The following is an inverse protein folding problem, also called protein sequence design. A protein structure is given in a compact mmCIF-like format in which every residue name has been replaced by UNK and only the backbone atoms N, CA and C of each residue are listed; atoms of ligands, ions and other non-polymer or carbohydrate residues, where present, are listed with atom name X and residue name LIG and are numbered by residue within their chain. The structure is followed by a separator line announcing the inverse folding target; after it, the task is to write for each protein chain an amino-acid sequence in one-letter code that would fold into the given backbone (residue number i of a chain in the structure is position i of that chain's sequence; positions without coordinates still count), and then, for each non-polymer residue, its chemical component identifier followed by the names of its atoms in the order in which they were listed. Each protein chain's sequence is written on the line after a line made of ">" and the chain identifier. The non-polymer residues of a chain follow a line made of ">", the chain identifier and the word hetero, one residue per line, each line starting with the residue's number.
data_IF_475294541926
#
_entry.id   IF_475294541926
#
_cell.length_a   1.000
_cell.length_b   1.000
_cell.length_c   1.000
_cell.angle_alpha   90.00
_cell.angle_beta   90.00
_cell.angle_gamma   90.00
#
_symmetry.space_group_name_H-M   'P 1'
#
loop_
_entity.id
_entity.type
_entity.pdbx_description
1 polymer ?
#
# COMPACT_ATOMS: atom_id res chain seq x y z
N UNK A 1 23.14 23.83 14.34
CA UNK A 1 21.45 23.27 14.55
C UNK A 1 21.49 22.22 13.33
N UNK A 2 20.39 21.01 13.99
CA UNK A 2 20.52 20.22 13.03
C UNK A 2 19.57 20.87 11.73
N UNK A 3 20.06 20.31 10.48
CA UNK A 3 19.88 20.58 9.41
C UNK A 3 18.58 19.96 8.91
N UNK A 4 17.67 20.83 9.06
CA UNK A 4 16.24 20.31 8.80
C UNK A 4 15.88 20.06 7.06
N UNK A 5 15.90 19.21 6.87
CA UNK A 5 15.55 18.78 5.44
C UNK A 5 13.99 19.04 5.11
N UNK A 6 14.02 19.77 3.88
CA UNK A 6 12.78 20.37 3.53
C UNK A 6 12.65 19.95 2.15
N UNK A 7 11.56 19.46 1.70
CA UNK A 7 10.86 19.14 -0.03
C UNK A 7 10.33 19.64 -0.58
N UNK A 8 10.15 19.71 -2.05
CA UNK A 8 8.51 19.99 -2.68
C UNK A 8 7.87 19.11 -3.72
N UNK A 9 6.69 19.02 -3.21
CA UNK A 9 6.13 18.13 -4.29
C UNK A 9 4.94 18.64 -4.84
N UNK A 10 4.87 19.30 -5.74
CA UNK A 10 4.25 19.98 -6.43
C UNK A 10 4.28 21.67 -5.43
N UNK A 11 2.67 21.80 -5.59
CA UNK A 11 2.78 22.96 -4.56
C UNK A 11 2.93 23.57 -3.30
N UNK A 12 3.13 22.14 -2.98
CA UNK A 12 3.40 21.83 -1.37
C UNK A 12 4.65 21.62 -0.74
N UNK A 13 4.94 21.88 0.47
CA UNK A 13 6.29 21.99 0.72
C UNK A 13 5.94 21.08 2.48
N UNK A 14 7.25 20.13 2.61
CA UNK A 14 7.12 19.17 3.67
C UNK A 14 8.54 19.47 4.38
N UNK A 15 8.81 18.98 5.53
CA UNK A 15 9.41 19.22 6.22
C UNK A 15 9.59 17.27 6.88
N UNK A 16 10.60 16.72 6.56
CA UNK A 16 11.00 15.40 6.81
C UNK A 16 11.73 14.56 7.82
N UNK A 17 10.56 14.19 8.29
CA UNK A 17 10.98 13.52 9.63
C UNK A 17 11.08 12.36 9.81
N UNK A 18 11.95 11.80 10.36
CA UNK A 18 12.78 10.16 10.20
C UNK A 18 13.49 9.91 11.77
N UNK A 19 13.55 8.69 12.13
CA UNK A 19 12.23 8.14 12.31
C UNK A 19 10.79 8.92 12.71
N UNK A 20 9.85 8.49 12.00
CA UNK A 20 8.30 8.60 12.84
C UNK A 20 7.94 7.50 13.52
N UNK A 21 7.73 7.91 14.69
CA UNK A 21 6.89 6.43 15.84
C UNK A 21 8.49 6.19 16.39
N UNK A 22 8.24 5.00 17.35
CA UNK A 22 8.60 3.76 17.48
C UNK A 22 7.94 2.88 18.61
N UNK A 23 8.27 1.66 18.45
CA UNK A 23 7.78 0.59 18.94
C UNK A 23 9.17 -0.75 19.53
N UNK A 24 8.32 -1.45 21.05
CA UNK A 24 9.54 -2.03 21.50
C UNK A 24 10.43 -3.33 20.46
N UNK A 25 9.85 -3.37 19.62
CA UNK A 25 10.39 -4.50 18.98
C UNK A 25 10.61 -3.87 17.40
N UNK A 26 11.83 -4.24 17.16
CA UNK A 26 12.74 -3.62 15.85
C UNK A 26 13.38 -4.66 14.86
N UNK A 27 12.29 -5.63 14.87
CA UNK A 27 12.98 -6.94 14.09
C UNK A 27 12.54 -7.19 12.71
N UNK A 28 11.54 -6.63 12.76
CA UNK A 28 10.90 -6.74 11.32
C UNK A 28 11.36 -5.76 10.32
N UNK A 29 10.67 -6.52 8.92
CA UNK A 29 11.05 -5.71 7.88
C UNK A 29 9.76 -4.39 7.77
N UNK A 30 10.05 -3.11 7.74
CA UNK A 30 8.70 -2.26 7.49
C UNK A 30 8.25 -2.64 5.68
N UNK A 31 7.33 -2.84 5.74
CA UNK A 31 6.68 -3.29 4.30
C UNK A 31 5.51 -2.04 3.98
N UNK A 32 4.62 -1.80 5.11
CA UNK A 32 3.73 -0.86 4.42
C UNK A 32 3.18 0.02 5.77
N UNK A 33 2.20 1.20 5.68
CA UNK A 33 1.59 1.95 6.68
C UNK A 33 0.28 2.57 6.44
N UNK A 34 -0.67 2.87 6.71
CA UNK A 34 -1.98 2.39 6.81
C UNK A 34 -2.44 3.98 8.23
N UNK A 35 -3.33 4.97 7.71
CA UNK A 35 -3.95 5.54 9.22
C UNK A 35 -5.34 5.45 8.43
N UNK A 36 -5.39 5.16 10.28
CA UNK A 36 -7.44 4.96 10.01
C UNK A 36 -8.32 6.27 10.33
N UNK A 37 -9.93 6.01 10.78
CA UNK A 37 -10.46 7.27 10.62
C UNK A 37 -10.34 8.41 12.12
N UNK A 38 -9.32 7.33 13.30
CA UNK A 38 -9.27 8.22 14.12
C UNK A 38 -7.94 8.64 13.86
N UNK A 39 -7.12 8.65 12.68
CA UNK A 39 -6.08 9.61 12.76
C UNK A 39 -4.66 7.99 13.56
N UNK A 40 -5.59 7.49 13.60
CA UNK A 40 -4.24 5.86 14.07
C UNK A 40 -3.33 5.79 12.87
N UNK A 41 -1.92 5.35 13.45
CA UNK A 41 -1.05 4.50 12.83
C UNK A 41 -0.82 3.48 12.82
N UNK A 42 -1.40 2.67 11.42
CA UNK A 42 -0.62 1.65 11.59
C UNK A 42 0.74 0.77 10.48
N UNK A 43 1.73 0.28 11.47
CA UNK A 43 2.42 -0.02 10.37
C UNK A 43 3.24 -1.79 10.59
N UNK A 44 2.75 -1.71 9.03
CA UNK A 44 3.03 -3.15 8.35
C UNK A 44 4.62 -3.68 8.87
N UNK A 45 4.69 -4.86 9.20
CA UNK A 45 6.00 -5.52 9.85
C UNK A 45 6.15 -7.02 9.27
N UNK A 46 6.82 -7.39 8.31
CA UNK A 46 7.48 -8.76 7.87
C UNK A 46 8.82 -9.23 9.15
N UNK A 47 8.37 -10.36 9.08
CA UNK A 47 8.94 -11.36 9.51
C UNK A 47 9.34 -12.89 9.21
N UNK A 48 10.22 -13.00 9.36
CA UNK A 48 10.67 -14.68 9.02
C UNK A 48 9.89 -15.53 10.11
N UNK A 49 8.54 -16.19 9.66
CA UNK A 49 7.78 -16.56 10.50
C UNK A 49 8.45 -17.98 11.22
N UNK A 50 9.50 -18.43 10.72
CA UNK A 50 9.96 -19.57 11.48
C UNK A 50 10.72 -19.35 12.42
N UNK A 51 11.40 -17.86 12.53
CA UNK A 51 12.30 -17.64 13.88
C UNK A 51 11.37 -16.90 14.44
N UNK A 52 10.63 -16.11 13.84
CA UNK A 52 9.85 -15.04 14.88
C UNK A 52 8.41 -15.67 14.48
N UNK A 53 7.99 -16.47 14.98
CA UNK A 53 6.20 -16.81 14.74
C UNK A 53 5.44 -15.97 15.57
N UNK A 54 5.75 -15.38 16.73
CA UNK A 54 4.68 -14.91 17.84
C UNK A 54 5.05 -13.05 17.86
N UNK A 55 5.96 -12.83 16.95
CA UNK A 55 6.16 -11.44 16.84
C UNK A 55 5.23 -10.44 16.04
N UNK A 56 4.74 -9.34 16.63
CA UNK A 56 3.83 -8.18 16.15
C UNK A 56 3.91 -8.09 14.24
N UNK A 57 2.66 -8.35 13.40
CA UNK A 57 2.78 -7.97 12.12
C UNK A 57 2.61 -6.62 11.79
N UNK A 58 1.49 -6.27 12.78
CA UNK A 58 1.02 -5.00 13.16
C UNK A 58 1.28 -4.57 14.09
N UNK A 59 1.84 -3.22 14.21
CA UNK A 59 1.94 -1.94 15.20
C UNK A 59 1.10 -0.84 14.94
N UNK A 60 0.36 -0.81 16.18
CA UNK A 60 -0.65 0.12 15.85
C UNK A 60 0.60 1.64 16.63
N UNK A 61 0.17 2.90 16.47
CA UNK A 61 0.76 3.98 16.98
C UNK A 61 -0.28 4.92 17.06
N UNK A 62 -0.41 6.15 18.04
CA UNK A 62 -1.51 7.10 17.91
C UNK A 62 -0.90 7.91 17.15
N UNK A 63 -1.33 8.80 16.90
CA UNK A 63 -1.18 10.33 15.90
C UNK A 63 0.27 11.07 16.05
N UNK A 64 0.75 10.97 17.20
CA UNK A 64 2.03 11.39 17.41
C UNK A 64 3.27 10.82 17.76
N UNK A 65 3.11 8.95 17.03
CA UNK A 65 3.45 7.98 16.55
C UNK A 65 4.12 7.72 18.08
N UNK A 66 3.66 7.63 19.33
CA UNK A 66 3.42 6.81 20.13
C UNK A 66 2.68 5.31 20.23
N UNK A 67 3.73 4.59 20.82
CA UNK A 67 3.19 2.98 20.78
C UNK A 67 2.51 2.62 21.62
N UNK A 68 0.95 1.91 20.98
CA UNK A 68 0.40 1.57 21.48
C UNK A 68 -0.39 0.22 21.66
N UNK A 69 0.03 -0.64 20.82
CA UNK A 69 -0.13 -2.13 20.73
C UNK A 69 0.32 -3.22 19.34
N UNK A 70 0.45 -4.28 19.40
CA UNK A 70 0.98 -5.00 18.50
C UNK A 70 0.48 -6.33 18.28
N UNK A 71 -0.06 -6.46 17.25
CA UNK A 71 -0.78 -8.01 16.79
C UNK A 71 -0.34 -8.71 15.29
N UNK A 72 -0.73 -9.66 15.56
CA UNK A 72 -0.88 -10.65 14.04
C UNK A 72 0.11 -11.29 13.71
N UNK A 73 1.04 -12.01 15.14
CA UNK A 73 2.03 -12.78 14.41
C UNK A 73 1.53 -14.26 14.27
N UNK A 74 0.68 -14.95 14.96
CA UNK A 74 0.32 -16.22 14.69
C UNK A 74 -0.46 -16.36 13.38
N UNK A 75 -1.21 -14.90 12.93
CA UNK A 75 -2.22 -15.12 12.24
C UNK A 75 -2.13 -14.44 10.27
N UNK A 76 -1.05 -13.95 10.36
CA UNK A 76 -0.10 -13.21 9.21
C UNK A 76 1.70 -14.24 8.92
N UNK A 77 1.27 -14.81 8.22
CA UNK A 77 2.83 -15.46 7.68
C UNK A 77 4.27 -14.29 7.25
N UNK A 78 3.57 -13.98 5.75
CA UNK A 78 3.97 -13.29 5.17
C UNK A 78 3.46 -12.02 5.07
N UNK A 79 3.55 -11.01 5.76
CA UNK A 79 3.11 -9.52 5.41
C UNK A 79 3.72 -8.94 3.94
N UNK A 80 2.40 -8.32 3.25
CA UNK A 80 2.97 -7.77 1.99
C UNK A 80 2.37 -6.10 2.41
N UNK A 81 0.73 -6.00 2.86
CA UNK A 81 0.03 -4.60 2.34
C UNK A 81 -1.15 -4.88 3.27
N UNK A 82 -1.02 -3.06 3.74
CA UNK A 82 -2.05 -2.86 4.69
C UNK A 82 -3.07 -1.68 4.49
N UNK A 83 -4.11 -1.72 4.46
CA UNK A 83 -4.89 -1.08 4.04
C UNK A 83 -6.15 -0.80 5.28
N UNK A 84 -6.20 0.35 5.80
CA UNK A 84 -7.01 1.24 6.30
C UNK A 84 -8.93 1.28 5.63
N UNK A 85 -9.93 0.57 6.18
CA UNK A 85 -11.39 1.05 5.86
C UNK A 85 -12.09 2.54 6.03
N UNK A 86 -12.58 3.00 5.35
CA UNK A 86 -13.64 3.75 6.43
C UNK A 86 -14.02 3.72 7.52
N UNK A 87 -14.53 2.32 7.47
CA UNK A 87 -15.27 1.65 8.93
C UNK A 87 -14.12 1.31 9.94
N UNK A 88 -12.78 1.42 9.68
CA UNK A 88 -12.03 1.02 10.68
C UNK A 88 -11.42 -0.18 10.84
N UNK A 89 -11.86 -1.03 9.92
CA UNK A 89 -11.30 -2.33 9.91
C UNK A 89 -10.01 -1.94 9.12
N UNK A 90 -9.00 -3.09 8.96
CA UNK A 90 -7.56 -2.90 8.38
C UNK A 90 -7.54 -4.22 7.69
N UNK A 91 -7.50 -4.35 6.62
CA UNK A 91 -6.98 -5.71 5.40
C UNK A 91 -5.54 -6.05 4.94
N UNK A 92 -5.23 -6.68 5.54
CA UNK A 92 -3.58 -7.20 5.56
C UNK A 92 -3.69 -8.59 4.46
N UNK A 93 -2.98 -8.11 3.75
CA UNK A 93 -2.39 -9.00 2.69
C UNK A 93 -1.01 -10.02 3.01
N UNK A 94 -1.37 -11.37 2.98
CA UNK A 94 -0.81 -12.09 3.50
C UNK A 94 -0.16 -13.05 2.34
N UNK A 95 0.91 -13.04 2.02
CA UNK A 95 1.27 -13.35 0.13
C UNK A 95 1.64 -14.66 0.15
N UNK A 96 2.79 -15.17 0.99
CA UNK A 96 2.79 -16.60 0.60
C UNK A 96 1.40 -17.91 1.68
N UNK A 97 0.72 -17.14 2.28
CA UNK A 97 -0.41 -17.76 2.28
C UNK A 97 -1.66 -17.75 1.17
N UNK A 98 -1.25 -16.54 0.75
CA UNK A 98 -2.51 -16.53 -0.61
C UNK A 98 -3.64 -15.92 -0.44
N UNK A 99 -3.97 -15.42 0.89
CA UNK A 99 -5.13 -14.81 1.17
C UNK A 99 -5.16 -13.15 1.77
N UNK A 100 -5.87 -12.56 1.39
CA UNK A 100 -6.55 -11.23 1.83
C UNK A 100 -7.27 -11.41 2.99
N UNK A 101 -6.75 -10.69 4.46
CA UNK A 101 -7.39 -11.29 5.71
C UNK A 101 -8.20 -9.21 6.19
N UNK A 102 -9.21 -9.85 6.97
CA UNK A 102 -10.05 -8.73 7.55
C UNK A 102 -9.45 -8.50 9.19
N UNK A 103 -9.64 -7.36 9.78
CA UNK A 103 -9.29 -7.39 11.14
C UNK A 103 -9.79 -5.95 11.44
N UNK A 104 -10.22 -6.05 13.01
CA UNK A 104 -10.60 -5.09 13.44
C UNK A 104 -9.71 -4.24 14.21
N UNK A 105 -9.57 -2.79 14.39
CA UNK A 105 -8.44 -2.35 14.92
C UNK A 105 -7.50 -2.82 15.62
N UNK A 106 -8.01 -3.90 16.60
CA UNK A 106 -7.71 -4.46 18.06
C UNK A 106 -6.65 -6.07 16.99
N UNK A 107 -7.29 -6.07 16.62
CA UNK A 107 -6.58 -7.18 15.65
C UNK A 107 -7.09 -8.64 15.62
N UNK A 108 -8.23 -8.38 15.65
CA UNK A 108 -8.93 -9.82 15.67
C UNK A 108 -9.53 -9.84 14.15
N UNK A 109 -9.54 -11.40 13.54
CA UNK A 109 -9.37 -11.16 12.29
C UNK A 109 -11.37 -11.86 12.14
N UNK A 110 -11.91 -11.14 11.11
CA UNK A 110 -13.51 -10.85 10.82
C UNK A 110 -13.63 -10.89 9.80
N UNK A 111 -12.84 -11.41 8.46
CA UNK A 111 -13.19 -12.08 7.22
C UNK A 111 -11.76 -12.38 6.51
N UNK A 112 -11.92 -12.79 5.52
CA UNK A 112 -10.70 -13.09 4.42
C UNK A 112 -11.50 -13.48 2.58
N UNK A 113 -10.67 -12.75 2.18
CA UNK A 113 -10.45 -13.62 0.88
C UNK A 113 -9.58 -14.66 0.48
N UNK A 114 -9.94 -15.39 -0.41
CA UNK A 114 -8.46 -16.46 -0.52
C UNK A 114 -9.04 -18.05 0.47
N UNK A 115 -7.99 -19.06 -0.05
CA UNK A 115 -7.88 -19.85 1.01
C UNK A 115 -6.44 -20.31 1.28
N UNK A 116 -6.19 -19.95 2.73
CA UNK A 116 -4.73 -20.05 3.43
C UNK A 116 -4.49 -21.28 3.48
N UNK A 117 -2.84 -20.91 2.12
CA UNK A 117 -1.85 -21.99 1.57
C UNK A 117 -2.32 -22.52 0.40
N UNK A 118 -3.83 -22.24 -0.11
CA UNK A 118 -3.54 -22.86 -1.79
C UNK A 118 -3.63 -21.67 -2.73
N UNK A 119 -2.76 -21.69 -3.56
CA UNK A 119 -2.24 -21.18 -4.83
C UNK A 119 -3.42 -20.94 -5.74
N UNK A 120 -3.63 -20.01 -6.55
CA UNK A 120 -4.78 -20.23 -7.59
C UNK A 120 -6.30 -21.04 -6.54
N UNK A 121 -6.45 -19.91 -6.00
CA UNK A 121 -8.06 -20.10 -4.85
C UNK A 121 -7.88 -18.60 -4.31
N UNK A 122 -8.68 -17.36 -5.16
CA UNK A 122 -8.38 -16.87 -6.45
C UNK A 122 -7.09 -17.01 -6.56
N UNK A 123 -6.18 -16.92 -5.71
CA UNK A 123 -4.46 -16.00 -5.32
C UNK A 123 -3.97 -16.97 -5.39
N UNK A 124 -2.83 -16.17 -6.40
CA UNK A 124 -1.35 -16.73 -6.26
C UNK A 124 -0.13 -15.70 -5.69
N UNK A 125 0.15 -15.61 -4.74
CA UNK A 125 0.76 -14.55 -3.93
C UNK A 125 0.41 -13.02 -4.17
N UNK A 126 -0.77 -12.83 -3.46
CA UNK A 126 -1.26 -11.56 -3.48
C UNK A 126 -0.08 -10.36 -3.48
N UNK A 127 -0.58 -9.55 -4.10
CA UNK A 127 0.69 -8.42 -3.46
C UNK A 127 -0.31 -7.09 -3.03
N UNK A 128 -1.23 -6.44 -3.36
CA UNK A 128 -2.35 -5.07 -2.49
C UNK A 128 -3.56 -5.48 -2.62
N UNK A 129 -4.09 -4.38 -1.67
CA UNK A 129 -5.75 -4.56 -1.88
C UNK A 129 -6.40 -3.55 -1.59
N UNK A 130 -7.03 -2.96 -2.58
CA UNK A 130 -8.35 -1.36 -2.49
C UNK A 130 -9.30 -2.05 -2.22
N UNK A 131 -9.95 -0.99 -1.67
CA UNK A 131 -11.67 -1.00 -1.50
C UNK A 131 -11.74 0.55 -1.68
N UNK A 132 -12.61 0.22 -2.96
CA UNK A 132 -13.56 1.11 -3.97
C UNK A 132 -14.08 1.71 -3.04
N UNK A 133 -15.07 3.94 -3.02
CA UNK A 133 -15.55 4.44 -2.65
C UNK A 133 -17.20 3.80 -2.85
N UNK A 134 -17.49 2.58 -3.75
CA UNK A 134 -18.38 2.40 -3.90
C UNK A 134 -18.68 0.87 -3.12
N UNK A 135 -18.10 0.48 -2.82
CA UNK A 135 -17.78 -0.75 -1.84
C UNK A 135 -16.96 -2.33 -2.49
N UNK A 136 -16.74 -2.03 -3.74
CA UNK A 136 -15.90 -3.00 -4.60
C UNK A 136 -14.33 -3.36 -3.85
N UNK A 137 -14.38 -4.74 -4.29
CA UNK A 137 -12.47 -4.88 -3.49
C UNK A 137 -11.75 -5.52 -4.80
N UNK A 138 -11.02 -4.52 -5.13
CA UNK A 138 -9.62 -5.27 -6.13
C UNK A 138 -8.02 -5.49 -5.38
N UNK A 139 -7.83 -6.85 -5.85
CA UNK A 139 -6.92 -7.48 -5.42
C UNK A 139 -5.38 -7.72 -6.39
N UNK A 140 -4.70 -7.15 -6.53
CA UNK A 140 -3.55 -7.07 -7.12
C UNK A 140 -2.95 -8.53 -6.88
N UNK A 141 -2.57 -9.34 -7.93
CA UNK A 141 -1.97 -10.73 -7.51
C UNK A 141 -0.53 -10.90 -8.65
N UNK A 142 0.23 -10.66 -8.05
CA UNK A 142 1.67 -10.39 -9.12
C UNK A 142 2.83 -10.98 -8.84
N UNK A 143 2.72 -11.81 -7.62
CA UNK A 143 4.15 -12.51 -7.22
C UNK A 143 4.45 -14.03 -8.22
N UNK A 144 3.44 -14.30 -8.11
CA UNK A 144 2.53 -15.84 -8.57
C UNK A 144 1.67 -15.72 -10.09
N UNK A 145 1.28 -14.54 -10.39
CA UNK A 145 -0.08 -14.48 -11.27
C UNK A 145 -0.10 -12.92 -11.44
N UNK A 146 0.35 -12.89 -13.01
CA UNK A 146 -0.33 -11.25 -13.51
C UNK A 146 -1.73 -10.83 -13.52
N UNK A 147 -2.66 -10.88 -12.88
CA UNK A 147 -3.91 -10.50 -12.45
C UNK A 147 -4.26 -9.49 -11.07
N UNK A 148 -5.19 -8.80 -11.74
CA UNK A 148 -6.28 -8.18 -10.68
C UNK A 148 -7.84 -9.04 -10.92
N UNK A 149 -7.96 -9.07 -9.42
CA UNK A 149 -8.93 -9.69 -9.06
C UNK A 149 -10.00 -8.54 -8.67
N UNK A 150 -11.64 -8.53 -8.92
CA UNK A 150 -12.25 -7.94 -8.66
C UNK A 150 -13.38 -8.86 -7.51
N UNK A 151 -14.03 -8.34 -6.36
CA UNK A 151 -14.75 -9.11 -5.57
C UNK A 151 -15.83 -8.09 -5.90
N UNK A 152 -17.28 -7.89 -5.22
CA UNK A 152 -18.16 -7.25 -4.68
C UNK A 152 -18.22 -7.27 -3.40
N UNK A 153 -18.90 -5.69 -2.75
CA UNK A 153 -18.62 -5.62 -1.22
C UNK A 153 -18.81 -6.65 -0.21
N UNK A 154 -19.65 -7.77 -0.52
CA UNK A 154 -20.09 -9.06 0.32
C UNK A 154 -18.98 -10.30 -0.12
N UNK A 155 -17.67 -9.65 -0.62
CA UNK A 155 -16.62 -10.78 -1.06
C UNK A 155 -16.83 -11.60 -2.19
N UNK A 156 -18.04 -11.54 -2.86
CA UNK A 156 -18.45 -12.77 -4.10
C UNK A 156 -17.21 -11.92 -5.21
N UNK A 157 -16.80 -13.19 -5.77
CA UNK A 157 -15.57 -12.95 -6.87
C UNK A 157 -16.44 -12.77 -8.44
N UNK A 158 -16.33 -11.44 -8.58
CA UNK A 158 -16.95 -10.79 -9.78
C UNK A 158 -15.84 -11.09 -11.09
N UNK A 159 -14.98 -10.73 -10.99
CA UNK A 159 -14.44 -11.17 -12.40
C UNK A 159 -12.60 -10.75 -11.72
N UNK A 160 -12.05 -11.61 -13.06
CA UNK A 160 -10.49 -11.28 -13.00
C UNK A 160 -9.60 -10.79 -13.99
N UNK A 161 -9.00 -9.80 -14.57
CA UNK A 161 -8.51 -9.36 -15.75
C UNK A 161 -6.66 -9.48 -15.42
N UNK A 162 -6.46 -9.28 -16.77
CA UNK A 162 -5.07 -8.95 -16.91
C UNK A 162 -4.33 -10.05 -17.86
N UNK A 163 -3.27 -10.70 -17.67
CA UNK A 163 -2.33 -11.86 -18.10
C UNK A 163 -0.74 -11.07 -18.34
N UNK A 164 0.01 -12.19 -18.72
CA UNK A 164 1.28 -11.75 -18.66
C UNK A 164 1.53 -11.14 -20.05
N UNK A 165 2.31 -10.48 -20.06
CA UNK A 165 2.80 -9.23 -21.08
C UNK A 165 2.96 -8.01 -21.03
N UNK A 166 3.31 -7.19 -22.24
CA UNK A 166 3.27 -5.54 -22.61
C UNK A 166 2.36 -4.89 -22.78
N UNK A 167 1.11 -5.58 -23.12
CA UNK A 167 -0.20 -4.72 -23.75
C UNK A 167 -0.39 -3.77 -23.04
N UNK A 168 -1.20 -3.46 -22.89
CA UNK A 168 -2.87 -2.45 -22.74
C UNK A 168 -3.47 -3.73 -21.72
N UNK A 169 -3.66 -3.43 -20.58
CA UNK A 169 -4.33 -4.34 -19.89
C UNK A 169 -3.38 -5.93 -19.26
N UNK A 170 -2.36 -5.52 -20.04
CA UNK A 170 -1.59 -7.15 -19.44
C UNK A 170 -0.39 -6.74 -18.40
N UNK A 171 0.15 -7.70 -17.75
CA UNK A 171 1.02 -7.38 -16.65
C UNK A 171 2.39 -8.14 -16.66
N UNK A 172 3.32 -7.89 -16.20
CA UNK A 172 4.44 -8.74 -15.52
C UNK A 172 4.70 -8.73 -13.98
N UNK A 173 4.11 -7.90 -13.33
CA UNK A 173 4.00 -7.61 -11.80
C UNK A 173 3.06 -6.92 -11.03
N UNK A 174 1.82 -7.24 -11.25
CA UNK A 174 0.96 -5.66 -10.86
C UNK A 174 1.15 -6.13 -9.04
N UNK A 175 1.60 -4.86 -8.61
CA UNK A 175 2.39 -4.50 -7.56
C UNK A 175 1.44 -3.91 -6.37
N UNK A 176 1.28 -2.93 -6.44
CA UNK A 176 0.17 -2.06 -5.77
C UNK A 176 -0.89 -1.57 -6.80
N UNK A 177 -1.87 -1.09 -5.95
CA UNK A 177 -3.41 -1.05 -6.56
C UNK A 177 -4.25 0.03 -5.67
N UNK A 178 -4.92 1.10 -6.64
CA UNK A 178 -5.77 2.08 -5.74
C UNK A 178 -7.00 2.24 -6.45
N UNK A 179 -8.17 2.48 -5.77
CA UNK A 179 -9.16 2.72 -6.59
C UNK A 179 -10.08 4.41 -5.96
N UNK A 180 -9.89 4.98 -6.69
CA UNK A 180 -10.30 6.31 -7.06
C UNK A 180 -11.84 6.72 -7.09
N UNK A 181 -12.38 8.16 -6.35
CA UNK A 181 -13.91 8.15 -6.11
C UNK A 181 -14.59 8.27 -7.24
N UNK A 182 -13.75 8.78 -8.77
CA UNK A 182 -14.15 9.39 -10.22
C UNK A 182 -14.34 7.55 -10.59
N UNK A 183 -13.69 6.50 -10.39
CA UNK A 183 -14.14 5.22 -10.80
C UNK A 183 -12.82 4.46 -11.17
N UNK A 184 -11.86 5.47 -11.21
CA UNK A 184 -10.29 4.75 -11.80
C UNK A 184 -9.90 3.59 -10.54
N UNK A 185 -9.37 3.01 -11.51
CA UNK A 185 -8.16 1.76 -10.66
C UNK A 185 -7.14 1.54 -11.15
N UNK A 186 -6.44 2.19 -10.65
CA UNK A 186 -5.14 2.24 -10.92
C UNK A 186 -4.44 0.90 -10.38
N UNK A 187 -3.23 0.28 -11.19
CA UNK A 187 -2.72 -0.76 -10.86
C UNK A 187 -1.06 -0.09 -11.11
N UNK A 188 0.04 -0.56 -10.43
CA UNK A 188 1.39 -0.19 -10.42
C UNK A 188 1.45 -1.74 -11.33
N UNK A 189 2.38 -1.66 -12.56
CA UNK A 189 3.21 -2.82 -12.76
C UNK A 189 4.56 -2.76 -12.82
N UNK A 190 5.50 -2.98 -11.98
CA UNK A 190 6.14 -2.75 -11.58
C UNK A 190 7.51 -3.00 -12.19
N UNK A 191 7.36 -4.05 -12.73
CA UNK A 191 8.95 -4.80 -14.00
C UNK A 191 8.78 -3.77 -15.38
N UNK A 192 7.69 -3.73 -15.46
CA UNK A 192 7.62 -2.88 -16.69
C UNK A 192 7.14 -1.43 -16.66
N UNK A 193 7.66 -0.65 -15.38
CA UNK A 193 8.04 0.66 -15.40
C UNK A 193 7.36 1.65 -15.81
N UNK A 194 5.85 1.09 -15.44
CA UNK A 194 4.87 1.85 -15.50
C UNK A 194 3.89 1.57 -14.48
N UNK A 195 2.47 2.30 -14.39
CA UNK A 195 1.01 2.87 -13.93
C UNK A 195 0.02 2.23 -15.06
N UNK A 196 -0.22 1.47 -14.74
CA UNK A 196 -2.06 1.47 -15.82
C UNK A 196 -3.75 1.74 -15.00
N UNK A 197 -3.99 2.47 -15.56
CA UNK A 197 -4.95 2.70 -15.48
C UNK A 197 -6.61 1.96 -15.90
N UNK A 198 -7.82 1.71 -15.28
CA UNK A 198 -8.74 1.08 -15.22
C UNK A 198 -10.06 1.71 -15.01
N UNK A 199 -11.32 1.32 -15.51
CA UNK A 199 -12.36 1.66 -14.94
C UNK A 199 -12.70 0.77 -14.14
N UNK A 200 -14.11 0.29 -13.11
CA UNK A 200 -14.53 -0.25 -12.02
C UNK A 200 -14.34 -1.52 -12.82
N UNK A 201 -15.12 -1.69 -14.19
CA UNK A 201 -15.17 -2.93 -14.27
C UNK A 201 -13.57 -3.37 -15.51
N UNK A 202 -12.68 -3.08 -14.84
CA UNK A 202 -11.43 -3.69 -15.52
C UNK A 202 -10.99 -3.57 -17.33
N UNK A 203 -11.78 -2.54 -17.74
CA UNK A 203 -11.47 -1.83 -19.08
C UNK A 203 -10.46 -1.02 -18.79
N UNK A 204 -9.35 -1.04 -19.50
CA UNK A 204 -8.09 -0.49 -19.67
C UNK A 204 -8.14 1.10 -20.15
N UNK A 205 -7.77 2.43 -19.78
CA UNK A 205 -8.05 3.80 -20.30
C UNK A 205 -6.91 4.34 -20.32
N UNK A 206 -5.79 4.15 -19.60
CA UNK A 206 -4.43 4.79 -19.95
C UNK A 206 -3.33 3.98 -19.07
N UNK A 207 -2.24 5.01 -19.52
CA UNK A 207 -0.79 3.88 -19.11
C UNK A 207 0.30 5.54 -18.59
N UNK A 208 0.48 5.31 -17.38
CA UNK A 208 1.54 6.46 -17.07
C UNK A 208 2.75 5.79 -17.17
N UNK A 209 3.63 6.55 -17.28
CA UNK A 209 5.23 6.57 -17.64
C UNK A 209 6.04 7.49 -16.35
N UNK A 210 7.37 7.52 -16.58
CA UNK A 210 8.75 8.21 -15.88
C UNK A 210 8.21 7.36 -14.60
N UNK A 211 8.62 6.35 -14.69
CA UNK A 211 8.87 5.61 -13.55
C UNK A 211 10.07 4.65 -13.13
N UNK A 212 10.56 4.28 -12.07
CA UNK A 212 11.77 3.11 -12.37
C UNK A 212 11.19 2.38 -10.93
N UNK A 213 10.62 0.83 -11.71
CA UNK A 213 10.11 0.25 -10.83
C UNK A 213 8.98 0.68 -9.74
N UNK A 214 7.95 0.96 -9.96
CA UNK A 214 7.26 1.65 -9.08
C UNK A 214 6.58 0.75 -8.18
N UNK A 215 6.35 1.32 -6.93
CA UNK A 215 6.36 0.08 -5.91
C UNK A 215 4.92 0.53 -4.66
N UNK A 216 4.27 1.62 -4.55
CA UNK A 216 3.62 1.63 -3.54
C UNK A 216 2.58 3.15 -4.35
N UNK A 217 1.03 2.80 -4.16
CA UNK A 217 0.79 3.90 -4.60
C UNK A 217 -0.65 4.12 -3.41
N UNK A 218 -0.73 5.55 -3.40
CA UNK A 218 -2.43 5.97 -2.59
C UNK A 218 -2.87 7.48 -3.13
N UNK A 219 -4.13 7.40 -3.36
CA UNK A 219 -4.94 8.73 -3.62
C UNK A 219 -5.20 9.52 -2.96
N UNK A 220 -5.04 10.85 -3.58
CA UNK A 220 -5.60 12.04 -2.20
C UNK A 220 -6.83 11.99 -2.78
N UNK A 221 -7.95 12.80 -1.61
CA UNK A 221 -9.04 13.11 -1.97
C UNK A 221 -9.29 13.96 -3.40
N UNK A 222 -8.55 14.71 -3.99
CA UNK A 222 -8.47 15.45 -5.33
C UNK A 222 -8.51 14.65 -6.63
N UNK A 223 -8.09 13.40 -6.25
CA UNK A 223 -7.90 12.09 -7.52
C UNK A 223 -6.48 11.77 -7.79
N UNK A 224 -5.40 13.09 -7.02
CA UNK A 224 -4.18 12.72 -7.35
C UNK A 224 -3.40 11.77 -6.88
N UNK A 225 -2.44 10.66 -7.50
CA UNK A 225 -1.92 9.37 -7.04
C UNK A 225 -0.72 9.90 -6.38
N UNK A 226 -0.18 9.63 -5.60
CA UNK A 226 1.15 9.43 -5.06
C UNK A 226 2.05 8.16 -5.26
N UNK A 227 3.21 8.20 -5.69
CA UNK A 227 3.51 6.73 -6.06
C UNK A 227 5.08 6.72 -5.72
N UNK A 228 5.50 5.49 -5.08
CA UNK A 228 6.77 5.70 -4.49
C UNK A 228 7.34 4.90 -5.69
N UNK A 229 8.74 4.77 -6.10
CA UNK A 229 9.73 4.10 -6.99
C UNK A 229 10.66 3.70 -6.34
N UNK A 230 11.66 2.54 -6.95
CA UNK A 230 13.27 2.10 -6.42
C UNK A 230 14.42 3.34 -6.76
N UNK A 231 14.15 3.90 -7.43
CA UNK A 231 14.88 5.13 -7.41
C UNK A 231 14.37 6.17 -6.30
N UNK A 232 15.23 6.07 -4.93
CA UNK A 232 13.93 6.47 -4.09
C UNK A 232 12.91 7.73 -4.26
N UNK A 233 12.19 7.89 -5.02
CA UNK A 233 11.50 9.36 -4.76
C UNK A 233 9.79 8.89 -4.84
N UNK A 234 9.68 9.93 -4.16
CA UNK A 234 8.29 10.23 -4.87
C UNK A 234 7.46 11.46 -5.66
N UNK A 235 6.68 10.60 -6.50
CA UNK A 235 6.32 11.18 -7.19
C UNK A 235 4.59 11.44 -7.56
N UNK A 236 3.81 12.93 -7.67
CA UNK A 236 2.99 13.29 -7.10
C UNK A 236 2.10 13.21 -8.81
N UNK A 237 1.23 12.98 -9.00
CA UNK A 237 0.34 12.41 -10.79
C UNK A 237 -1.10 12.94 -10.32
N UNK A 238 -1.27 14.06 -11.67
CA UNK A 238 -2.58 14.60 -11.72
C UNK A 238 -3.97 13.37 -12.02
N UNK A 239 -5.30 13.26 -12.10
CA UNK A 239 -5.87 12.45 -12.38
C UNK A 239 -5.77 12.24 -13.77
N UNK A 240 -5.49 12.67 -15.00
CA UNK A 240 -4.78 12.78 -16.21
C UNK A 240 -3.25 12.25 -16.74
N UNK A 241 -2.68 11.96 -15.47
CA UNK A 241 -1.52 11.24 -15.99
C UNK A 241 0.30 11.95 -15.78
N UNK A 242 -0.33 13.36 -15.53
CA UNK A 242 0.23 14.56 -15.90
C UNK A 242 1.06 14.75 -14.43
N UNK A 243 2.35 14.45 -14.56
CA UNK A 243 3.29 14.77 -13.34
C UNK A 243 3.10 16.19 -12.44
N UNK A 244 2.61 16.07 -11.23
CA UNK A 244 2.70 17.69 -10.79
C UNK A 244 3.80 17.66 -10.14
N UNK A 245 4.70 16.75 -9.36
CA UNK A 245 6.03 17.35 -8.80
C UNK A 245 6.64 15.86 -8.58
N UNK A 246 8.20 15.65 -8.20
CA UNK A 246 8.79 14.95 -7.41
C UNK A 246 9.72 15.42 -6.77
N UNK A 247 9.83 14.33 -5.44
CA UNK A 247 10.95 14.81 -4.87
C UNK A 247 11.70 13.84 -4.40
N UNK A 248 12.34 13.87 -3.52
CA UNK A 248 13.54 12.52 -2.95
C UNK A 248 13.68 12.50 -1.28
N UNK A 249 12.60 12.30 -0.55
CA UNK A 249 12.61 12.62 1.05
C UNK A 249 13.27 10.90 1.94
N UNK A 250 13.81 10.32 1.42
CA UNK A 250 14.05 9.11 1.69
C UNK A 250 15.44 8.02 0.89
N UNK A 251 16.08 7.45 1.62
CA UNK A 251 17.26 6.91 1.14
C UNK A 251 17.14 5.68 0.05
N UNK A 252 16.11 4.48 0.55
CA UNK A 252 15.28 3.89 -0.58
C UNK A 252 14.65 4.32 -0.87
N UNK A 253 13.81 3.17 -2.11
CA UNK A 253 12.13 3.43 -1.72
C UNK A 253 11.77 2.75 -0.78
N UNK A 254 10.41 3.69 -0.98
CA UNK A 254 9.49 3.12 0.51
C UNK A 254 8.43 2.47 -0.40
N UNK A 255 8.45 0.95 0.22
CA UNK A 255 7.24 -0.46 -0.32
C UNK A 255 5.98 0.52 -0.07
N UNK A 256 5.63 0.99 1.22
CA UNK A 256 4.17 2.02 0.71
C UNK A 256 3.82 3.02 1.78
N UNK A 257 2.89 3.25 1.67
CA UNK A 257 2.84 4.76 1.39
C UNK A 257 1.26 4.68 2.02
N UNK A 258 0.30 6.04 3.29
CA UNK A 258 -0.06 6.98 3.24
C UNK A 258 -0.33 8.37 3.15
N UNK A 259 -1.62 8.83 3.24
CA UNK A 259 -1.71 10.67 3.60
C UNK A 259 -2.39 10.07 5.14
N UNK A 260 -1.82 11.26 5.42
CA UNK A 260 -2.88 11.57 6.64
C UNK A 260 -3.91 12.51 6.81
N UNK A 261 -5.26 12.70 7.67
CA UNK A 261 -6.11 13.76 7.74
C UNK A 261 -5.33 15.51 7.38
N UNK A 262 -4.18 15.29 8.27
CA UNK A 262 -3.44 16.06 8.60
C UNK A 262 -2.99 16.98 7.20
N UNK A 263 -2.77 16.35 6.19
CA UNK A 263 -1.99 16.33 5.13
C UNK A 263 -0.78 15.99 4.82
N UNK A 264 -0.11 15.28 5.71
CA UNK A 264 0.95 14.74 6.09
C UNK A 264 1.04 13.43 4.88
N UNK A 265 2.30 12.93 4.93
CA UNK A 265 2.33 11.79 3.91
C UNK A 265 3.18 10.85 5.44
N UNK A 266 3.21 9.35 5.35
CA UNK A 266 3.61 8.35 5.60
C UNK A 266 4.33 7.75 4.65
N UNK A 267 5.49 7.67 4.81
CA UNK A 267 6.06 6.40 4.17
C UNK A 267 7.13 5.13 4.98
N UNK A 268 6.57 3.88 3.73
CA UNK A 268 6.68 3.03 5.03
C UNK A 268 8.40 2.72 4.04
N UNK A 269 9.36 2.68 4.71
CA UNK A 269 10.86 2.25 4.08
C UNK A 269 11.50 0.79 5.21
N UNK A 270 11.95 0.24 4.17
CA UNK A 270 12.37 -1.51 4.41
C UNK A 270 13.50 -1.53 5.02
N UNK A 271 14.41 -0.69 4.39
CA UNK A 271 15.89 -0.69 4.59
C UNK A 271 16.45 1.00 4.03
N UNK A 272 16.60 1.70 5.53
CA UNK A 272 16.13 0.90 7.19
C UNK A 272 14.82 1.21 7.52
N UNK A 273 14.87 -0.17 8.01
CA UNK A 273 13.56 -0.24 8.61
C UNK A 273 12.75 0.73 9.12
N UNK A 274 11.94 1.74 8.89
CA UNK A 274 11.34 2.65 9.60
C UNK A 274 10.00 3.43 8.82
N UNK A 275 9.35 4.44 9.59
CA UNK A 275 8.70 5.34 8.63
C UNK A 275 9.28 6.47 8.61
N UNK A 276 9.39 6.93 7.45
CA UNK A 276 9.50 8.68 7.56
C UNK A 276 7.98 9.34 6.99
N UNK A 277 8.07 10.65 7.96
CA UNK A 277 7.09 11.32 7.40
C UNK A 277 7.33 12.77 7.40
N UNK A 278 6.36 12.70 5.73
CA UNK A 278 6.63 14.32 5.58
C UNK A 278 5.46 14.96 6.04
N UNK A 279 5.71 15.90 6.85
CA UNK A 279 5.37 16.52 7.86
C UNK A 279 4.82 18.16 6.70
N UNK A 280 3.52 18.47 6.26
CA UNK A 280 3.10 19.30 5.66
C UNK A 280 3.40 20.55 6.61
N UNK A 281 4.16 22.05 6.04
CA UNK A 281 4.50 23.25 6.32
C UNK A 281 4.41 24.03 5.55
N UNK A 282 3.57 23.95 3.93
CA UNK A 282 3.49 24.92 3.68
C UNK A 282 2.52 24.48 2.11
#
# INVERSE_FOLDING_TARGET
>A
MPHELIVALGDRTYRVERPFGSWPTNTGFVTDVTVDPRGHVFVMLRHDPLVHPADPRVIELDPEGRYIAGWGGEAIADSHMLTATPSGHLIAVDRDMHEVIWFTAAGERVGQLGVRGRPNSPFNHPTDVAVAPWGDIYVSDGYGAPHVHRFASDGRHVQTWGGHGSGDGEFVWPHSIWAFADGRVVVIDRTWNRVQVFDGEGRWLDTWYDFYQPVGIWGDPEGNAYITDMVPSLTKVAPDGTRIGRCRPMLNGAHGLCGTPSGDILLAEGNPSRITRLKLVG
#
